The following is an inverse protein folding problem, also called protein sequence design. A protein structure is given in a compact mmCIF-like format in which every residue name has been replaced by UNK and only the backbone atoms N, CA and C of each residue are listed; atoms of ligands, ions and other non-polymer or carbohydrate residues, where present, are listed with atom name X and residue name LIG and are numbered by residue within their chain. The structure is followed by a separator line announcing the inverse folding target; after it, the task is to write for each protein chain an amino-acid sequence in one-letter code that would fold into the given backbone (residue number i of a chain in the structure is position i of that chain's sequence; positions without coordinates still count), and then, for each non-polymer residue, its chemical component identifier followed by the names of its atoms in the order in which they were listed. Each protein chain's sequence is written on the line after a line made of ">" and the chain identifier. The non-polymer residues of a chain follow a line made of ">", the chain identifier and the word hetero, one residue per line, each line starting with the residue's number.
data_IF_602858470773
#
_entry.id   IF_602858470773
#
_cell.length_a   1.000
_cell.length_b   1.000
_cell.length_c   1.000
_cell.angle_alpha   90.00
_cell.angle_beta   90.00
_cell.angle_gamma   90.00
#
_symmetry.space_group_name_H-M   'P 1'
#
loop_
_entity.id
_entity.type
_entity.pdbx_description
1 polymer ?
#
# COMPACT_ATOMS: atom_id res chain seq x y z
N UNK A 1 -49.12 7.07 1.47
CA UNK A 1 -48.28 5.90 0.48
C UNK A 1 -47.32 6.83 0.11
N UNK A 2 -45.85 7.46 0.27
CA UNK A 2 -44.88 8.13 -0.18
C UNK A 2 -44.24 7.41 -1.14
N UNK A 3 -43.97 7.82 -2.37
CA UNK A 3 -43.11 6.96 -3.47
C UNK A 3 -41.92 7.82 -3.05
N UNK A 4 -40.84 6.51 -2.66
CA UNK A 4 -39.67 7.13 -2.60
C UNK A 4 -38.83 7.12 -4.14
N UNK A 5 -38.39 8.59 -4.42
CA UNK A 5 -37.79 8.94 -5.44
C UNK A 5 -36.42 8.24 -5.61
N UNK A 6 -35.96 7.54 -6.47
CA UNK A 6 -34.43 6.90 -6.69
C UNK A 6 -33.66 8.10 -7.08
N UNK A 7 -32.45 8.16 -6.20
CA UNK A 7 -31.39 8.62 -5.94
C UNK A 7 -31.06 9.03 -7.39
N UNK A 8 -30.27 10.63 -8.13
CA UNK A 8 -29.83 10.24 -9.60
C UNK A 8 -28.38 10.20 -9.22
N UNK A 9 -28.18 9.26 -10.22
CA UNK A 9 -27.01 8.99 -10.95
C UNK A 9 -26.01 10.60 -10.79
N UNK A 10 -25.61 11.02 -10.07
CA UNK A 10 -24.58 12.00 -10.51
C UNK A 10 -23.07 11.05 -11.66
N UNK A 11 -23.23 11.26 -12.80
CA UNK A 11 -21.94 11.01 -13.49
C UNK A 11 -21.49 11.75 -13.37
N UNK A 12 -19.62 11.94 -12.90
CA UNK A 12 -18.78 12.90 -13.44
C UNK A 12 -18.76 13.08 -14.90
N UNK A 13 -17.89 14.33 -15.33
CA UNK A 13 -17.89 14.95 -16.87
C UNK A 13 -17.23 13.87 -17.60
N UNK A 14 -15.93 13.67 -17.03
CA UNK A 14 -14.91 12.34 -17.52
C UNK A 14 -15.22 10.89 -16.96
N UNK A 15 -16.54 10.33 -16.79
CA UNK A 15 -17.04 9.17 -15.93
C UNK A 15 -16.95 8.25 -17.32
N UNK A 16 -15.99 6.68 -17.56
CA UNK A 16 -16.23 5.87 -18.44
C UNK A 16 -17.71 4.93 -17.70
N UNK A 17 -18.23 4.42 -18.62
CA UNK A 17 -19.11 3.19 -17.75
C UNK A 17 -18.34 1.96 -18.21
N UNK A 18 -18.46 1.05 -16.85
CA UNK A 18 -17.49 0.12 -16.80
C UNK A 18 -18.90 -1.08 -16.63
N UNK A 19 -19.95 -1.19 -17.03
CA UNK A 19 -21.06 -2.04 -16.60
C UNK A 19 -20.54 -3.36 -17.31
N UNK A 20 -19.45 -3.65 -18.11
CA UNK A 20 -19.43 -5.01 -18.86
C UNK A 20 -18.14 -5.18 -18.21
N UNK A 21 -17.50 -4.68 -16.93
CA UNK A 21 -16.55 -4.76 -16.05
C UNK A 21 -17.28 -5.14 -14.58
N UNK A 22 -18.27 -4.98 -14.45
CA UNK A 22 -18.99 -5.27 -13.16
C UNK A 22 -18.40 -6.58 -12.25
N UNK A 23 -18.26 -7.55 -12.87
CA UNK A 23 -17.83 -9.03 -12.10
C UNK A 23 -16.37 -8.77 -11.95
N UNK A 24 -15.70 -8.20 -12.44
CA UNK A 24 -14.40 -8.05 -12.41
C UNK A 24 -13.81 -7.23 -11.34
N UNK A 25 -15.09 -6.13 -11.58
CA UNK A 25 -14.86 -5.24 -9.95
C UNK A 25 -15.02 -5.60 -8.69
N UNK A 26 -16.09 -6.68 -9.01
CA UNK A 26 -16.32 -7.79 -7.64
C UNK A 26 -15.04 -8.70 -7.49
N UNK A 27 -15.03 -9.17 -8.19
CA UNK A 27 -13.92 -9.79 -8.03
C UNK A 27 -12.21 -9.57 -7.36
N UNK A 28 -12.24 -8.08 -7.90
CA UNK A 28 -11.09 -7.84 -7.47
C UNK A 28 -10.89 -6.89 -6.11
N UNK A 29 -12.27 -7.01 -5.84
CA UNK A 29 -13.01 -6.95 -4.00
C UNK A 29 -12.29 -7.75 -3.10
N UNK A 30 -13.15 -9.14 -3.32
CA UNK A 30 -12.57 -10.15 -2.70
C UNK A 30 -11.36 -10.87 -2.74
N UNK A 31 -10.20 -9.92 -3.85
CA UNK A 31 -8.77 -10.71 -4.10
C UNK A 31 -8.50 -9.65 -3.17
N UNK A 32 -8.33 -8.57 -3.26
CA UNK A 32 -7.87 -7.32 -2.44
C UNK A 32 -8.63 -7.58 -0.62
N UNK A 33 -10.03 -8.30 0.04
CA UNK A 33 -9.83 -8.56 0.89
C UNK A 33 -9.33 -9.61 1.57
N UNK A 34 -8.92 -11.06 0.71
CA UNK A 34 -8.40 -11.93 1.05
C UNK A 34 -6.59 -11.54 0.91
N UNK A 35 -5.78 -10.86 0.41
CA UNK A 35 -4.44 -10.24 0.06
C UNK A 35 -4.51 -9.35 1.40
N UNK A 36 -5.15 -8.77 2.04
CA UNK A 36 -5.02 -7.74 3.16
C UNK A 36 -5.37 -8.83 4.53
N UNK A 37 -6.24 -9.80 4.23
CA UNK A 37 -5.81 -11.04 5.66
C UNK A 37 -4.85 -11.66 5.50
N UNK A 38 -4.50 -12.29 4.66
CA UNK A 38 -2.87 -12.63 4.11
C UNK A 38 -1.55 -12.31 4.47
N UNK A 39 -1.70 -10.28 4.90
CA UNK A 39 -0.79 -9.36 4.91
C UNK A 39 -0.73 -9.67 6.14
N UNK A 40 -1.96 -9.54 7.11
CA UNK A 40 -1.80 -9.86 8.51
C UNK A 40 -1.63 -10.69 9.52
N UNK A 41 -2.39 -12.17 8.59
CA UNK A 41 -1.18 -13.10 8.92
C UNK A 41 0.11 -13.55 8.73
N UNK A 42 0.47 -13.00 8.00
CA UNK A 42 1.72 -12.98 7.32
C UNK A 42 2.87 -11.75 8.53
N UNK A 43 1.99 -10.82 8.71
CA UNK A 43 2.84 -10.00 9.92
C UNK A 43 3.06 -10.64 11.13
N UNK A 44 1.87 -11.04 11.80
CA UNK A 44 2.13 -11.69 12.65
C UNK A 44 2.59 -13.04 13.10
N UNK A 45 2.94 -13.85 11.93
CA UNK A 45 3.89 -14.90 11.84
C UNK A 45 5.18 -14.44 11.57
N UNK A 46 5.58 -13.13 11.40
CA UNK A 46 6.66 -12.53 11.01
C UNK A 46 7.23 -11.87 12.43
N UNK A 47 6.31 -11.51 13.12
CA UNK A 47 6.13 -10.71 14.55
C UNK A 47 6.87 -11.64 15.67
N UNK A 48 6.14 -12.66 15.48
CA UNK A 48 6.76 -14.33 16.82
C UNK A 48 7.75 -14.58 16.24
N UNK A 49 8.29 -14.67 14.91
CA UNK A 49 9.24 -15.20 14.58
C UNK A 49 10.72 -14.31 14.79
N UNK A 50 10.63 -13.13 14.71
CA UNK A 50 11.47 -12.47 15.23
C UNK A 50 11.37 -11.74 16.49
N UNK A 51 10.73 -11.96 16.99
CA UNK A 51 10.64 -11.75 18.58
C UNK A 51 10.97 -13.06 19.81
N UNK A 52 11.25 -14.07 18.60
CA UNK A 52 11.91 -15.37 19.19
C UNK A 52 13.24 -15.26 18.87
N UNK A 53 13.79 -14.38 17.62
CA UNK A 53 15.05 -14.33 16.80
C UNK A 53 15.93 -13.57 17.99
N UNK A 54 15.54 -12.52 18.17
CA UNK A 54 15.64 -11.52 18.87
C UNK A 54 16.98 -10.82 17.97
N UNK A 55 18.31 -11.02 18.66
CA UNK A 55 19.05 -10.37 18.53
C UNK A 55 20.00 -11.04 16.95
N UNK A 56 19.75 -12.45 17.30
CA UNK A 56 21.00 -13.59 15.88
C UNK A 56 20.65 -13.45 14.98
N UNK A 57 21.35 -13.21 14.24
CA UNK A 57 21.40 -13.10 12.44
C UNK A 57 21.17 -14.11 11.99
N UNK A 58 20.46 -15.32 12.13
CA UNK A 58 20.12 -16.46 11.76
C UNK A 58 18.97 -17.51 12.81
N UNK A 59 18.19 -17.99 11.87
CA UNK A 59 17.05 -18.75 12.68
C UNK A 59 16.93 -20.25 12.49
N UNK A 60 16.97 -21.10 13.12
CA UNK A 60 16.80 -22.55 12.44
C UNK A 60 15.66 -23.35 12.37
N UNK A 61 15.26 -24.00 11.70
CA UNK A 61 14.13 -24.94 11.89
C UNK A 61 14.95 -25.99 11.54
N UNK A 62 14.82 -27.36 12.34
CA UNK A 62 15.25 -28.70 12.23
C UNK A 62 16.79 -28.94 11.84
N UNK A 63 17.49 -27.52 12.13
CA UNK A 63 18.92 -27.97 12.46
C UNK A 63 19.44 -27.21 10.94
N UNK A 64 18.27 -26.14 10.25
CA UNK A 64 18.80 -25.54 8.72
C UNK A 64 18.72 -24.41 8.85
N UNK A 65 19.23 -23.16 8.00
CA UNK A 65 19.09 -22.22 8.36
C UNK A 65 17.22 -22.10 7.33
N UNK A 66 16.28 -21.02 8.25
CA UNK A 66 15.18 -20.87 7.92
C UNK A 66 14.44 -19.24 7.54
N UNK A 67 15.21 -18.68 8.54
CA UNK A 67 14.85 -16.99 8.34
C UNK A 67 16.52 -15.92 8.81
N UNK A 68 16.99 -15.46 7.89
CA UNK A 68 17.79 -14.29 8.54
C UNK A 68 17.55 -13.05 8.38
N UNK A 69 18.24 -12.11 8.70
CA UNK A 69 18.30 -10.75 9.32
C UNK A 69 19.21 -10.00 7.86
N UNK A 70 18.46 -9.74 6.76
CA UNK A 70 19.86 -8.98 6.18
C UNK A 70 19.54 -7.35 5.95
N UNK A 71 21.02 -7.06 6.88
CA UNK A 71 21.47 -5.38 6.79
C UNK A 71 21.38 -4.64 5.73
N UNK A 72 21.15 -3.77 5.16
CA UNK A 72 21.19 -3.04 3.72
C UNK A 72 21.76 -1.91 4.27
N UNK A 73 22.34 -0.71 3.67
CA UNK A 73 22.69 0.86 3.89
C UNK A 73 21.41 1.32 2.67
N UNK A 74 20.78 2.56 3.65
CA UNK A 74 20.27 2.99 2.74
C UNK A 74 20.50 4.60 2.62
N UNK A 75 21.21 4.61 1.62
CA UNK A 75 22.03 6.40 1.26
C UNK A 75 20.48 6.74 0.44
N UNK A 76 20.13 8.26 1.47
CA UNK A 76 19.06 8.84 1.19
C UNK A 76 19.24 10.30 1.35
N UNK A 77 19.22 11.21 0.69
CA UNK A 77 19.05 12.42 0.50
C UNK A 77 17.85 13.50 1.62
N UNK A 78 18.81 13.93 3.22
CA UNK A 78 17.96 14.54 3.89
C UNK A 78 17.37 15.48 3.51
N UNK A 79 16.02 16.15 2.63
CA UNK A 79 15.33 17.52 2.32
C UNK A 79 15.44 18.15 3.32
N UNK A 80 14.81 17.44 4.70
CA UNK A 80 15.02 18.55 6.10
C UNK A 80 16.15 19.13 6.29
N UNK A 81 17.31 18.48 5.97
CA UNK A 81 18.48 19.27 6.35
C UNK A 81 19.07 20.18 4.48
N UNK A 82 18.54 19.63 3.65
CA UNK A 82 19.02 20.85 2.62
C UNK A 82 18.07 21.88 2.57
N UNK A 83 17.09 21.94 3.20
CA UNK A 83 16.04 22.70 3.20
C UNK A 83 16.62 23.72 4.30
N UNK A 84 17.41 23.32 5.69
CA UNK A 84 18.23 23.64 6.81
C UNK A 84 19.32 24.36 6.34
N UNK A 85 20.14 23.89 5.29
CA UNK A 85 21.34 24.33 5.55
C UNK A 85 21.88 25.18 3.85
N UNK A 86 20.71 24.59 2.95
CA UNK A 86 20.75 25.04 1.65
C UNK A 86 19.49 25.18 0.96
N UNK A 87 18.77 26.28 1.47
CA UNK A 87 17.25 26.23 1.03
C UNK A 87 18.00 27.06 -0.72
N UNK A 88 18.40 27.63 -0.66
CA UNK A 88 18.82 27.99 -2.35
C UNK A 88 18.72 27.12 -3.18
N UNK A 89 18.73 25.75 -3.57
CA UNK A 89 18.91 24.64 -4.30
C UNK A 89 17.67 23.90 -3.99
N UNK A 90 17.09 24.13 -3.10
CA UNK A 90 16.05 23.27 -3.01
C UNK A 90 14.77 23.08 -4.25
N UNK A 91 14.36 24.58 -5.19
CA UNK A 91 14.09 24.82 -6.11
C UNK A 91 14.55 23.56 -7.46
N UNK A 92 16.01 24.02 -7.40
CA UNK A 92 16.84 23.18 -8.50
C UNK A 92 16.70 21.71 -8.17
N UNK A 93 16.25 21.47 -7.07
CA UNK A 93 15.74 19.43 -6.79
C UNK A 93 14.71 19.19 -6.68
N UNK A 94 13.83 20.34 -6.66
CA UNK A 94 12.67 19.42 -6.73
C UNK A 94 11.72 19.22 -7.87
N UNK A 95 11.39 17.79 -8.14
CA UNK A 95 10.75 17.46 -9.24
C UNK A 95 9.33 16.98 -8.79
N UNK A 96 8.17 17.36 -9.14
CA UNK A 96 6.87 17.76 -9.32
C UNK A 96 6.12 16.35 -10.38
N UNK A 97 6.46 15.29 -10.06
CA UNK A 97 5.03 14.39 -11.51
C UNK A 97 3.97 13.72 -10.60
N UNK A 98 3.21 14.06 -11.72
CA UNK A 98 1.64 13.57 -11.22
C UNK A 98 1.73 12.21 -11.27
N UNK A 99 1.62 11.22 -10.04
CA UNK A 99 1.23 10.14 -10.20
C UNK A 99 -0.65 9.85 -9.84
N UNK A 100 -0.86 8.82 -10.86
CA UNK A 100 -1.99 8.33 -10.63
C UNK A 100 -2.04 7.06 -9.37
N UNK A 101 -3.14 6.99 -8.49
CA UNK A 101 -3.36 6.09 -7.62
C UNK A 101 -4.56 5.30 -8.50
N UNK A 102 -4.52 3.81 -8.88
CA UNK A 102 -5.33 3.26 -9.16
C UNK A 102 -6.15 2.77 -7.56
N UNK A 103 -7.42 2.95 -7.41
CA UNK A 103 -7.93 2.04 -6.03
C UNK A 103 -9.53 2.12 -6.25
N UNK A 104 -10.22 0.52 -6.00
CA UNK A 104 -11.16 0.47 -5.74
C UNK A 104 -11.98 1.24 -4.87
N UNK A 105 -12.92 1.88 -5.08
CA UNK A 105 -13.69 3.16 -3.89
C UNK A 105 -14.93 1.78 -3.05
N UNK A 106 -15.14 2.33 -2.20
CA UNK A 106 -16.46 1.75 -1.74
C UNK A 106 -17.76 2.28 -2.35
N UNK A 107 -18.46 1.85 -3.24
CA UNK A 107 -19.38 2.55 -4.12
C UNK A 107 -20.42 2.39 -2.98
N UNK A 108 -21.24 3.44 -2.17
CA UNK A 108 -22.06 3.60 -0.77
C UNK A 108 -23.40 2.68 -2.02
#
# INVERSE_FOLDING_TARGET
>A
MSASQPAAIVTPANAVPLDDLSDSVELLRVVDAQLDTLKNVKADLQRKIKSRLGLAEVGLVDGRPAVTWRRTLRVALSQKLIKALHPEVLADCEEITEVRTFRLTEAV
#
